data_IF_624281606527
#
_entry.id   IF_624281606527
#
_cell.length_a   1.000
_cell.length_b   1.000
_cell.length_c   1.000
_cell.angle_alpha   90.00
_cell.angle_beta   90.00
_cell.angle_gamma   90.00
#
_symmetry.space_group_name_H-M   'P 1'
#
loop_
_entity.id
_entity.type
_entity.pdbx_description
1 polymer ?
#
# COMPACT_ATOMS: atom_id res chain seq x y z
N UNK A 1 5.82 4.63 38.72
CA UNK A 1 4.97 3.89 38.48
C UNK A 1 4.79 3.37 37.12
N UNK A 2 4.84 2.46 36.46
CA UNK A 2 4.79 2.83 34.73
C UNK A 2 3.44 2.13 34.64
N UNK A 3 2.53 2.64 34.22
CA UNK A 3 1.41 1.95 34.00
C UNK A 3 1.49 0.64 32.72
N UNK A 4 1.49 -0.09 33.37
CA UNK A 4 0.96 -1.19 32.22
C UNK A 4 -0.11 -1.11 31.14
N UNK A 5 0.69 -0.58 30.02
CA UNK A 5 -0.26 -0.85 28.84
C UNK A 5 -1.20 -2.21 28.25
N UNK A 6 -2.52 -1.94 28.97
CA UNK A 6 -3.17 -2.77 28.25
C UNK A 6 -3.44 -2.89 27.36
N UNK A 7 -2.91 -4.41 26.21
CA UNK A 7 -3.23 -4.16 24.97
C UNK A 7 -3.98 -4.08 23.94
N UNK A 8 -4.51 -2.85 23.55
CA UNK A 8 -5.95 -3.19 22.88
C UNK A 8 -6.00 -3.46 21.39
N UNK A 9 -4.91 -4.78 21.52
CA UNK A 9 -5.39 -5.51 20.04
C UNK A 9 -6.43 -6.39 20.28
N UNK A 10 -7.35 -6.34 20.87
CA UNK A 10 -7.96 -7.20 20.86
C UNK A 10 -8.93 -6.64 20.66
N UNK A 11 -9.25 -5.43 21.24
CA UNK A 11 -10.62 -4.70 20.81
C UNK A 11 -10.36 -3.83 19.20
N UNK A 12 -9.24 -3.86 19.02
CA UNK A 12 -9.10 -3.27 17.76
C UNK A 12 -9.66 -4.41 16.83
N UNK A 13 -9.07 -6.24 16.97
CA UNK A 13 -9.69 -7.09 15.89
C UNK A 13 -11.05 -7.52 16.21
N UNK A 14 -12.09 -7.02 17.34
CA UNK A 14 -13.14 -7.21 17.38
C UNK A 14 -13.56 -5.89 16.51
N UNK A 15 -13.23 -4.46 16.61
CA UNK A 15 -13.62 -3.54 16.11
C UNK A 15 -13.91 -3.84 14.34
N UNK A 16 -12.55 -3.99 13.92
CA UNK A 16 -12.50 -4.30 12.49
C UNK A 16 -13.17 -5.45 11.89
N UNK A 17 -13.83 -6.32 12.92
CA UNK A 17 -15.13 -7.69 12.76
C UNK A 17 -16.80 -6.93 12.60
N UNK A 18 -16.91 -6.18 13.65
CA UNK A 18 -18.47 -5.57 14.12
C UNK A 18 -18.60 -4.81 13.26
N UNK A 19 -17.75 -3.48 12.75
CA UNK A 19 -18.17 -2.22 12.37
C UNK A 19 -18.94 -2.87 10.77
N UNK A 20 -17.95 -3.27 9.91
CA UNK A 20 -18.72 -4.06 8.85
C UNK A 20 -20.39 -4.25 8.74
N UNK A 21 -20.69 -5.01 9.92
CA UNK A 21 -22.12 -5.01 10.15
C UNK A 21 -22.92 -4.23 10.09
N UNK A 22 -22.64 -2.88 10.99
CA UNK A 22 -23.11 -1.56 11.40
C UNK A 22 -23.41 -0.85 9.82
N UNK A 23 -22.18 -0.72 8.90
CA UNK A 23 -22.47 -0.03 7.72
C UNK A 23 -23.31 -0.71 6.77
N UNK A 24 -23.65 -2.23 6.47
CA UNK A 24 -25.14 -2.89 6.20
C UNK A 24 -26.38 -2.60 6.98
N UNK A 25 -25.95 -2.22 8.36
CA UNK A 25 -27.56 -1.77 8.62
C UNK A 25 -27.39 -0.41 8.36
N UNK A 26 -27.22 0.45 8.39
CA UNK A 26 -26.92 1.92 7.98
C UNK A 26 -27.42 2.21 6.74
N UNK A 27 -26.58 1.12 5.37
CA UNK A 27 -27.46 1.44 4.35
C UNK A 27 -28.78 0.92 4.01
N UNK A 28 -29.01 -0.73 4.84
CA UNK A 28 -30.25 -0.71 4.69
C UNK A 28 -31.62 -0.16 5.83
N UNK A 29 -31.41 0.12 6.21
CA UNK A 29 -32.33 1.56 7.32
C UNK A 29 -31.85 2.65 6.17
N UNK A 30 -30.75 3.36 5.95
CA UNK A 30 -31.07 4.26 4.89
C UNK A 30 -31.75 3.88 3.67
N UNK A 31 -31.80 3.22 3.43
CA UNK A 31 -32.49 2.74 1.55
C UNK A 31 -34.06 3.33 2.19
N UNK A 32 -34.52 2.57 3.37
CA UNK A 32 -35.81 2.74 3.73
C UNK A 32 -36.24 3.88 4.20
N UNK A 33 -35.50 4.67 5.03
CA UNK A 33 -35.80 5.76 4.81
C UNK A 33 -35.45 7.09 3.77
N UNK A 34 -34.84 6.69 3.08
CA UNK A 34 -34.93 7.63 1.70
C UNK A 34 -35.74 7.20 0.54
N UNK A 35 -35.28 6.00 0.28
CA UNK A 35 -36.56 5.51 -1.10
C UNK A 35 -37.65 5.31 -0.15
N UNK A 36 -38.16 4.63 0.60
CA UNK A 36 -39.27 4.48 1.56
C UNK A 36 -40.17 6.01 1.95
N UNK A 37 -39.89 6.47 2.78
CA UNK A 37 -40.57 6.95 3.99
C UNK A 37 -40.30 8.10 3.18
N UNK A 38 -39.37 9.25 2.42
CA UNK A 38 -39.25 10.62 1.88
C UNK A 38 -39.32 10.13 0.40
N UNK A 39 -39.30 9.53 -0.66
CA UNK A 39 -39.07 9.60 -2.02
C UNK A 39 -40.78 9.05 -2.33
N UNK A 40 -40.91 7.85 -1.70
CA UNK A 40 -42.31 7.16 -2.21
C UNK A 40 -43.31 7.54 -0.95
N UNK A 41 -43.33 7.68 -0.09
CA UNK A 41 -44.38 7.52 1.27
C UNK A 41 -44.98 9.42 1.11
N UNK A 42 -43.51 10.77 0.77
CA UNK A 42 -43.67 12.07 1.23
C UNK A 42 -44.01 12.54 -0.41
N UNK A 43 -42.78 12.20 -1.33
CA UNK A 43 -42.68 13.23 -2.14
C UNK A 43 -43.41 12.31 -3.22
N UNK A 44 -43.52 11.12 -3.43
CA UNK A 44 -44.77 10.77 -4.76
C UNK A 44 -46.23 10.74 -4.05
N UNK A 45 -46.64 9.84 -3.31
CA UNK A 45 -48.09 10.08 -2.80
C UNK A 45 -48.53 10.90 -2.26
N UNK A 46 -47.74 11.92 -1.30
CA UNK A 46 -48.35 12.82 -0.71
C UNK A 46 -48.05 14.12 -1.27
N UNK A 47 -47.24 14.56 -2.25
CA UNK A 47 -46.89 15.82 -3.04
C UNK A 47 -46.88 15.60 -4.48
N UNK A 48 -47.22 14.41 -4.97
CA UNK A 48 -47.77 14.04 -6.51
C UNK A 48 -46.07 14.01 -7.39
N UNK A 49 -45.04 14.41 -6.32
CA UNK A 49 -44.13 14.54 -7.48
C UNK A 49 -43.25 13.47 -8.14
N UNK A 50 -43.89 13.01 -9.51
CA UNK A 50 -43.79 11.93 -10.01
C UNK A 50 -42.66 11.85 -10.67
N UNK A 51 -41.96 12.82 -11.34
CA UNK A 51 -40.83 12.62 -12.08
C UNK A 51 -39.57 13.24 -11.39
N UNK A 52 -39.94 14.21 -10.20
CA UNK A 52 -38.69 14.30 -9.39
C UNK A 52 -38.25 12.74 -8.40
N UNK A 53 -39.17 12.23 -8.43
CA UNK A 53 -38.84 11.25 -7.38
C UNK A 53 -38.10 9.85 -8.75
N UNK A 54 -38.56 10.02 -10.01
CA UNK A 54 -38.09 8.92 -10.59
C UNK A 54 -36.85 9.42 -10.54
N UNK A 55 -36.22 10.45 -11.21
CA UNK A 55 -34.82 11.65 -11.45
C UNK A 55 -33.94 10.95 -9.85
N UNK A 56 -34.45 11.58 -9.02
CA UNK A 56 -33.91 10.82 -7.93
C UNK A 56 -33.32 9.74 -7.13
N UNK A 57 -34.61 8.89 -7.73
CA UNK A 57 -34.02 7.33 -7.62
C UNK A 57 -33.23 6.80 -8.39
N UNK A 58 -33.02 7.09 -9.38
CA UNK A 58 -32.41 7.04 -10.37
C UNK A 58 -30.16 7.26 -9.98
N UNK A 59 -30.56 8.39 -9.63
CA UNK A 59 -29.08 8.94 -8.72
C UNK A 59 -28.78 7.92 -7.71
N UNK A 60 -30.16 7.58 -7.29
CA UNK A 60 -29.92 7.04 -5.47
C UNK A 60 -29.07 5.76 -5.68
N UNK A 61 -29.97 5.14 -6.48
CA UNK A 61 -29.47 3.80 -7.05
C UNK A 61 -28.37 3.55 -7.62
N UNK A 62 -28.28 4.84 -8.98
CA UNK A 62 -26.76 4.83 -9.51
C UNK A 62 -25.50 4.68 -8.70
N UNK A 63 -25.38 5.56 -7.58
CA UNK A 63 -24.39 5.69 -6.32
C UNK A 63 -24.48 4.67 -5.39
N UNK A 64 -25.38 4.36 -4.83
CA UNK A 64 -25.76 3.16 -3.92
C UNK A 64 -25.19 1.80 -4.53
N UNK A 65 -25.40 1.58 -5.87
CA UNK A 65 -25.03 0.34 -6.07
C UNK A 65 -22.85 -0.06 -6.57
N UNK A 66 -23.11 1.37 -6.65
CA UNK A 66 -21.65 1.89 -7.07
C UNK A 66 -20.82 2.07 -5.82
N UNK A 67 -21.32 2.36 -4.66
CA UNK A 67 -20.52 2.92 -3.20
C UNK A 67 -20.91 0.98 -2.75
N UNK A 68 -21.78 0.15 -2.85
CA UNK A 68 -21.91 -0.94 -2.12
C UNK A 68 -21.03 -2.12 -3.07
N UNK A 69 -20.91 -1.81 -4.49
CA UNK A 69 -19.89 -2.70 -5.61
C UNK A 69 -18.80 -2.49 -4.80
N UNK A 70 -18.14 -1.10 -4.60
CA UNK A 70 -16.51 -0.66 -4.40
C UNK A 70 -16.56 -1.08 -2.44
N UNK A 71 -17.50 -0.79 -2.02
CA UNK A 71 -17.37 -1.67 -0.69
C UNK A 71 -17.14 -2.70 -0.43
N UNK A 72 -18.02 -3.79 -0.82
CA UNK A 72 -17.51 -5.14 -1.27
C UNK A 72 -16.20 -5.89 -1.55
N UNK A 73 -15.73 -5.01 -2.96
CA UNK A 73 -14.90 -5.27 -3.29
C UNK A 73 -13.35 -5.10 -2.40
N UNK A 74 -13.90 -3.89 -1.84
CA UNK A 74 -12.95 -3.59 -0.76
C UNK A 74 -12.81 -4.35 0.26
N UNK A 75 -13.76 -4.37 1.03
CA UNK A 75 -13.93 -5.35 2.20
C UNK A 75 -13.00 -6.93 2.00
N UNK A 76 -13.79 -7.44 0.97
CA UNK A 76 -13.68 -9.11 0.26
C UNK A 76 -11.67 -8.82 -0.42
N UNK A 77 -11.18 -7.91 -0.37
CA UNK A 77 -9.89 -8.01 -1.07
C UNK A 77 -8.97 -7.86 0.36
N UNK A 78 -9.71 -6.80 1.36
CA UNK A 78 -8.35 -6.63 2.24
C UNK A 78 -8.76 -8.23 3.59
N UNK A 79 -10.14 -8.96 3.24
CA UNK A 79 -9.91 -10.12 3.61
C UNK A 79 -8.83 -11.17 3.17
N UNK A 80 -9.16 -11.18 1.83
CA UNK A 80 -8.64 -12.08 0.97
C UNK A 80 -7.39 -12.31 0.93
N UNK A 81 -6.46 -10.91 0.42
CA UNK A 81 -5.50 -9.80 -0.03
C UNK A 81 -4.94 -9.01 0.76
N UNK A 82 -4.69 -8.91 1.83
CA UNK A 82 -4.20 -7.28 2.45
C UNK A 82 -3.00 -7.01 2.10
N UNK A 83 -2.32 -7.73 1.12
CA UNK A 83 -0.93 -7.30 0.55
C UNK A 83 0.01 -7.61 1.40
N UNK A 84 0.01 -9.01 1.96
CA UNK A 84 1.40 -9.55 2.73
C UNK A 84 2.69 -9.61 1.98
N UNK A 85 3.60 -9.28 2.40
CA UNK A 85 4.75 -9.94 1.97
C UNK A 85 5.12 -11.38 2.33
N UNK A 86 4.98 -12.51 1.58
CA UNK A 86 5.44 -13.85 1.47
C UNK A 86 6.40 -13.91 2.59
N UNK A 87 6.63 -14.93 3.39
CA UNK A 87 7.74 -15.08 4.08
C UNK A 87 8.68 -16.29 3.60
N UNK A 88 9.51 -16.36 3.57
CA UNK A 88 10.68 -16.67 3.11
C UNK A 88 10.97 -18.08 3.87
N UNK A 89 10.95 -18.10 5.04
CA UNK A 89 10.85 -19.11 5.91
C UNK A 89 9.84 -19.19 6.16
N UNK A 90 9.71 -20.37 6.80
CA UNK A 90 8.78 -21.45 7.34
C UNK A 90 9.08 -20.91 8.81
N UNK A 91 7.94 -20.35 9.43
CA UNK A 91 8.26 -20.05 11.21
C UNK A 91 8.35 -21.06 11.79
N UNK A 92 9.52 -21.34 12.19
CA UNK A 92 9.00 -22.62 12.76
C UNK A 92 8.37 -22.51 14.25
N UNK A 93 7.57 -23.69 14.42
CA UNK A 93 6.43 -23.77 14.96
C UNK A 93 6.35 -23.79 16.59
N UNK A 94 7.48 -23.88 17.26
CA UNK A 94 8.16 -23.46 18.40
C UNK A 94 8.52 -21.49 18.44
N UNK A 95 8.89 -21.21 17.63
CA UNK A 95 9.04 -19.91 17.49
C UNK A 95 7.92 -18.86 17.75
N UNK A 96 6.29 -20.20 16.67
CA UNK A 96 4.87 -19.23 16.51
C UNK A 96 4.61 -19.64 17.71
N UNK A 97 4.67 -20.68 18.78
CA UNK A 97 4.41 -21.17 19.99
C UNK A 97 4.57 -20.10 20.91
N UNK A 98 6.30 -19.94 20.90
CA UNK A 98 6.62 -18.28 21.97
C UNK A 98 6.05 -17.07 21.76
N UNK A 99 5.66 -16.80 19.97
CA UNK A 99 5.26 -15.95 20.25
C UNK A 99 3.43 -15.83 20.37
N UNK A 100 2.54 -16.48 20.39
CA UNK A 100 1.17 -16.85 20.72
C UNK A 100 0.88 -16.51 22.24
N UNK A 101 2.16 -17.61 23.20
CA UNK A 101 1.83 -17.65 24.58
C UNK A 101 2.65 -15.90 24.59
N UNK A 102 3.42 -15.00 24.22
CA UNK A 102 4.06 -14.13 24.32
C UNK A 102 3.12 -12.63 24.04
N UNK A 103 2.01 -13.35 23.15
CA UNK A 103 1.07 -12.71 22.80
C UNK A 103 -0.56 -13.01 23.71
N UNK A 104 -0.49 -13.49 24.08
CA UNK A 104 -1.56 -13.90 25.47
C UNK A 104 -1.00 -13.28 27.04
N UNK A 105 -0.02 -13.22 27.25
CA UNK A 105 0.33 -12.82 28.95
C UNK A 105 0.93 -10.96 27.96
N UNK A 106 -0.39 -9.59 28.48
CA UNK A 106 0.20 -8.64 27.93
C UNK A 106 1.58 -8.19 27.51
N UNK A 107 1.99 -7.79 26.74
CA UNK A 107 2.81 -7.43 25.97
C UNK A 107 4.12 -6.26 26.59
N UNK A 108 5.09 -6.60 27.09
CA UNK A 108 6.08 -5.49 27.36
C UNK A 108 6.51 -5.06 26.43
N UNK A 109 6.57 -4.04 26.15
CA UNK A 109 7.30 -3.42 25.00
C UNK A 109 8.30 -3.68 24.72
N UNK A 110 9.32 -3.69 25.93
CA UNK A 110 10.73 -3.77 26.07
C UNK A 110 11.12 -5.48 25.73
N UNK A 111 10.13 -6.79 25.49
CA UNK A 111 10.32 -8.04 25.34
C UNK A 111 10.79 -8.65 23.69
N UNK A 112 10.47 -7.58 22.55
CA UNK A 112 11.39 -8.32 21.59
C UNK A 112 12.68 -7.82 21.28
N UNK A 113 13.33 -8.95 21.57
CA UNK A 113 14.61 -8.58 21.27
C UNK A 113 15.31 -8.44 19.67
N UNK A 114 15.54 -7.19 19.46
CA UNK A 114 15.74 -6.78 17.70
C UNK A 114 16.78 -8.16 17.13
N UNK A 115 16.12 -8.79 16.10
CA UNK A 115 17.04 -9.74 15.72
C UNK A 115 17.24 -8.93 14.76
N UNK A 116 18.94 -9.50 14.49
CA UNK A 116 19.92 -8.84 13.45
C UNK A 116 19.39 -9.32 11.96
N UNK A 117 19.42 -8.66 11.11
CA UNK A 117 19.55 -9.12 9.34
C UNK A 117 20.82 -10.83 9.42
N UNK A 118 20.53 -11.31 9.17
CA UNK A 118 21.35 -12.45 8.36
C UNK A 118 22.13 -11.66 7.72
N UNK A 119 23.88 -11.90 8.34
CA UNK A 119 25.04 -11.58 7.79
C UNK A 119 25.17 -12.70 6.65
N UNK A 120 25.08 -13.63 6.36
CA UNK A 120 25.43 -14.21 4.81
C UNK A 120 24.55 -13.67 3.61
N UNK A 121 25.73 -13.60 2.72
CA UNK A 121 25.37 -13.36 1.21
C UNK A 121 24.46 -13.61 0.62
N UNK A 122 24.28 -14.99 0.82
CA UNK A 122 23.17 -15.73 0.51
C UNK A 122 22.00 -16.09 1.28
N UNK A 123 22.19 -14.82 2.06
CA UNK A 123 20.46 -14.60 2.96
C UNK A 123 19.46 -14.84 2.39
N UNK A 124 18.29 -15.37 1.70
CA UNK A 124 16.72 -16.18 1.47
C UNK A 124 16.38 -14.39 0.93
N UNK A 125 16.27 -14.27 0.17
CA UNK A 125 15.78 -13.16 -1.08
C UNK A 125 16.51 -11.59 -0.80
N UNK A 126 17.66 -11.98 -0.74
CA UNK A 126 18.63 -10.51 -0.38
C UNK A 126 19.30 -10.84 -1.81
N UNK A 127 19.26 -11.49 -2.94
CA UNK A 127 19.59 -11.65 -4.29
C UNK A 127 18.26 -10.44 -5.01
N UNK A 128 17.32 -10.94 -4.44
CA UNK A 128 15.78 -10.24 -5.33
C UNK A 128 15.89 -8.78 -5.17
N UNK A 129 16.72 -8.12 -4.66
CA UNK A 129 16.99 -6.98 -4.28
C UNK A 129 18.06 -6.26 -4.94
N UNK A 130 19.49 -6.87 -5.09
CA UNK A 130 20.55 -6.79 -6.23
C UNK A 130 20.42 -7.23 -7.29
N UNK A 131 19.58 -7.70 -7.63
CA UNK A 131 19.29 -8.06 -9.25
C UNK A 131 18.31 -7.23 -9.80
N UNK A 132 17.98 -5.90 -9.12
CA UNK A 132 17.07 -5.02 -9.39
C UNK A 132 18.10 -3.42 -9.95
N UNK A 133 18.22 -2.74 -10.52
CA UNK A 133 18.71 -1.82 -10.63
C UNK A 133 18.53 -0.27 -10.10
N UNK A 134 17.78 -0.63 -9.15
CA UNK A 134 17.47 0.62 -8.22
C UNK A 134 16.52 -0.26 -6.91
N UNK A 135 16.86 0.27 -5.50
CA UNK A 135 16.12 -0.19 -4.56
C UNK A 135 16.45 0.66 -3.51
N UNK A 136 15.78 0.33 -2.02
CA UNK A 136 15.93 1.35 -0.97
C UNK A 136 16.50 1.02 0.07
N UNK A 137 17.48 1.29 0.29
CA UNK A 137 18.17 0.84 1.22
C UNK A 137 18.71 1.33 2.53
N UNK A 138 19.75 1.23 3.56
CA UNK A 138 20.06 1.72 4.67
C UNK A 138 21.36 2.21 4.28
N UNK A 139 22.11 3.18 5.21
CA UNK A 139 23.05 3.99 4.69
C UNK A 139 24.17 3.04 4.49
N UNK A 140 24.21 1.55 4.75
CA UNK A 140 25.20 0.93 4.52
C UNK A 140 24.88 0.12 3.25
N UNK A 141 24.01 0.77 2.30
CA UNK A 141 23.78 -0.13 1.12
C UNK A 141 22.80 -1.47 1.32
N UNK A 142 22.99 -1.68 2.54
CA UNK A 142 22.29 -3.19 2.03
C UNK A 142 20.29 -2.75 2.65
N UNK A 143 19.74 -4.05 1.75
CA UNK A 143 18.18 -3.82 2.26
C UNK A 143 17.58 -3.53 3.51
N UNK A 144 16.56 -2.90 3.89
CA UNK A 144 16.35 -2.81 4.73
C UNK A 144 15.39 -3.89 5.66
N UNK A 145 15.61 -4.34 6.70
CA UNK A 145 15.42 -5.62 7.53
C UNK A 145 13.93 -5.29 8.66
N UNK A 146 13.37 -6.26 8.65
CA UNK A 146 12.29 -6.22 9.44
C UNK A 146 12.49 -7.53 10.53
N UNK A 147 12.75 -7.39 11.55
CA UNK A 147 12.89 -8.00 12.91
C UNK A 147 12.04 -9.05 13.21
N UNK A 148 11.01 -8.43 13.22
CA UNK A 148 9.25 -9.47 13.39
C UNK A 148 9.21 -10.46 12.24
N UNK A 149 9.37 -10.44 11.53
CA UNK A 149 9.54 -11.15 10.62
C UNK A 149 10.62 -11.86 10.18
N UNK A 150 11.40 -11.29 10.13
CA UNK A 150 12.79 -12.12 9.87
C UNK A 150 13.54 -12.36 8.73
N UNK A 151 13.00 -10.99 7.84
CA UNK A 151 13.14 -11.19 6.32
C UNK A 151 13.60 -9.55 5.85
N UNK A 152 14.08 -9.78 4.17
CA UNK A 152 14.62 -8.54 3.93
C UNK A 152 13.34 -7.90 3.67
N UNK A 153 13.26 -6.51 3.52
CA UNK A 153 11.71 -5.48 3.44
C UNK A 153 12.30 -4.87 2.06
N UNK A 154 10.62 -5.51 1.53
CA UNK A 154 10.64 -5.14 0.07
C UNK A 154 10.24 -3.49 -0.02
N UNK A 155 10.42 -2.51 -1.32
CA UNK A 155 10.56 -1.35 -0.97
C UNK A 155 9.19 -0.83 -0.62
N UNK A 156 8.48 0.57 0.52
CA UNK A 156 7.25 0.91 0.59
C UNK A 156 6.60 -0.39 1.70
N UNK A 157 7.04 -1.28 1.96
CA UNK A 157 6.65 -2.68 2.82
C UNK A 157 6.28 -2.02 3.96
N UNK A 158 5.84 -2.34 4.93
CA UNK A 158 5.80 -1.92 6.59
C UNK A 158 5.58 -3.14 7.50
N UNK A 159 5.95 -3.21 9.14
CA UNK A 159 5.45 -4.25 9.39
C UNK A 159 4.28 -3.82 10.50
N UNK A 160 3.36 -4.57 10.29
CA UNK A 160 1.80 -4.20 10.96
C UNK A 160 1.73 -5.10 12.36
N UNK A 161 1.97 -4.69 13.49
CA UNK A 161 1.66 -5.20 14.63
C UNK A 161 0.27 -5.95 15.04
N UNK A 162 -0.86 -5.19 13.87
CA UNK A 162 -1.69 -5.98 14.23
C UNK A 162 -2.36 -7.35 13.91
N UNK A 163 -1.36 -7.12 12.58
CA UNK A 163 -1.41 -8.39 11.43
C UNK A 163 0.06 -9.44 11.98
N UNK A 164 0.71 -8.99 12.44
CA UNK A 164 2.48 -9.62 12.60
C UNK A 164 2.75 -9.97 11.75
N UNK A 165 2.69 -9.02 10.91
CA UNK A 165 3.55 -9.23 9.22
C UNK A 165 3.75 -7.88 8.69
N UNK A 166 4.65 -8.22 7.70
CA UNK A 166 5.02 -6.86 6.67
C UNK A 166 3.71 -6.93 5.94
N UNK A 167 3.36 -5.66 5.18
CA UNK A 167 2.79 -5.24 4.05
C UNK A 167 3.24 -4.67 3.33
N UNK A 168 3.13 -5.03 2.02
CA UNK A 168 3.27 -3.90 0.55
C UNK A 168 2.52 -2.82 0.78
N UNK A 169 3.29 -2.20 0.19
CA UNK A 169 2.64 -0.16 0.52
C UNK A 169 1.66 0.03 1.41
N UNK A 170 2.00 -0.31 2.61
CA UNK A 170 1.09 -0.23 3.88
C UNK A 170 0.56 1.41 3.85
N UNK A 171 -0.58 1.47 3.75
CA UNK A 171 -1.59 2.62 3.94
C UNK A 171 -2.24 2.66 5.37
N UNK A 172 -2.84 1.84 5.79
CA UNK A 172 -3.77 1.92 6.87
C UNK A 172 -4.36 0.66 7.52
N UNK A 173 -4.63 0.69 9.14
CA UNK A 173 -5.57 -0.30 9.23
C UNK A 173 -7.17 0.22 9.33
N UNK A 174 -8.10 0.11 8.31
CA UNK A 174 -9.44 0.40 8.91
C UNK A 174 -10.49 -0.13 8.84
N UNK A 175 -11.01 0.32 10.25
CA UNK A 175 -11.91 -0.03 10.67
C UNK A 175 -13.43 -0.46 9.74
N UNK A 176 -13.19 0.64 9.19
CA UNK A 176 -15.05 0.45 8.53
C UNK A 176 -14.80 -0.47 7.30
N UNK A 177 -13.93 -0.68 6.81
CA UNK A 177 -13.74 -1.51 5.73
C UNK A 177 -13.14 -3.08 6.36
N UNK A 178 -12.90 -2.90 7.36
CA UNK A 178 -12.96 -4.30 8.58
C UNK A 178 -11.09 -5.17 7.92
N UNK A 179 -10.03 -4.31 7.76
CA UNK A 179 -8.95 -4.44 7.66
C UNK A 179 -7.70 -3.49 7.05
N UNK A 180 -6.75 -4.31 6.68
CA UNK A 180 -5.64 -3.34 6.49
C UNK A 180 -5.72 -3.03 4.62
N UNK A 181 -5.84 -1.59 4.40
CA UNK A 181 -5.78 -0.81 3.38
C UNK A 181 -4.35 -1.10 2.96
N UNK A 182 -3.99 -1.21 1.78
CA UNK A 182 -2.64 -1.72 1.07
C UNK A 182 -2.92 -1.55 -0.39
N UNK A 183 -1.49 -1.57 -0.99
CA UNK A 183 -1.52 -1.26 -3.10
C UNK A 183 -2.78 -2.56 -3.49
N UNK A 184 -3.07 -3.77 -2.72
CA UNK A 184 -4.27 -4.23 -3.73
C UNK A 184 -5.80 -4.02 -3.62
N UNK A 185 -5.94 -3.00 -2.20
CA UNK A 185 -7.16 -2.23 -2.13
C UNK A 185 -7.41 -0.71 -1.95
N UNK A 186 -6.08 -0.22 -1.65
CA UNK A 186 -6.03 1.06 -1.91
C UNK A 186 -7.11 1.70 -3.08
N UNK A 187 -7.13 1.37 -4.57
CA UNK A 187 -7.94 1.55 -5.27
C UNK A 187 -9.39 1.68 -5.15
N UNK A 188 -9.77 0.51 -4.98
CA UNK A 188 -11.24 0.16 -4.29
C UNK A 188 -11.55 1.23 -3.10
N UNK A 189 -11.07 1.35 -2.29
CA UNK A 189 -10.97 2.24 -1.07
C UNK A 189 -10.79 3.63 -1.85
N UNK A 190 -10.13 4.36 -2.46
CA UNK A 190 -10.57 5.38 -3.20
C UNK A 190 -12.12 5.24 -3.96
N UNK A 191 -12.34 4.56 -4.72
CA UNK A 191 -13.27 4.73 -5.28
C UNK A 191 -14.99 4.32 -4.40
N UNK A 192 -14.36 3.80 -3.40
CA UNK A 192 -15.63 3.43 -2.44
C UNK A 192 -15.80 4.78 -1.50
N UNK A 193 -14.97 5.59 -1.28
CA UNK A 193 -15.02 7.19 -0.24
C UNK A 193 -15.40 7.75 -1.60
N UNK A 194 -15.27 8.12 -2.77
CA UNK A 194 -15.23 8.63 -3.57
C UNK A 194 -16.69 8.57 -3.83
N UNK A 195 -17.83 7.43 -4.21
CA UNK A 195 -19.05 6.78 -4.03
C UNK A 195 -19.88 7.54 -3.36
N UNK A 196 -19.28 6.93 -1.99
CA UNK A 196 -19.96 7.21 -1.00
C UNK A 196 -20.66 8.87 -0.33
N UNK A 197 -19.29 9.10 -1.08
CA UNK A 197 -19.35 10.85 -1.01
C UNK A 197 -20.70 11.39 -1.44
N UNK A 198 -20.93 11.10 -2.90
CA UNK A 198 -21.68 11.11 -4.10
C UNK A 198 -22.98 10.29 -3.26
N UNK A 199 -23.11 9.55 -2.99
CA UNK A 199 -24.61 8.95 -2.13
C UNK A 199 -24.69 9.94 -1.26
N UNK A 200 -24.06 9.90 -0.36
CA UNK A 200 -24.38 10.90 0.61
C UNK A 200 -25.16 12.05 0.56
N UNK A 201 -24.19 13.14 -0.04
CA UNK A 201 -24.86 14.31 -1.13
C UNK A 201 -26.57 13.94 -1.44
N UNK A 202 -26.53 12.96 -1.86
CA UNK A 202 -27.93 12.80 -3.04
C UNK A 202 -29.06 12.72 -1.42
N UNK A 203 -28.41 11.74 -0.93
CA UNK A 203 -29.26 11.81 0.49
C UNK A 203 -29.49 12.61 1.24
N UNK A 204 -28.45 13.94 1.28
CA UNK A 204 -28.56 15.37 1.79
C UNK A 204 -29.62 16.11 0.78
N UNK A 205 -29.53 15.84 -0.14
CA UNK A 205 -30.57 16.95 -1.10
C UNK A 205 -31.81 16.60 -1.26
N UNK A 206 -32.06 15.21 -1.23
CA UNK A 206 -33.20 14.72 -0.73
C UNK A 206 -33.99 15.27 0.52
N UNK A 207 -33.60 15.03 1.62
CA UNK A 207 -33.54 15.58 3.20
C UNK A 207 -34.05 17.22 3.15
N UNK A 208 -32.89 17.77 2.76
CA UNK A 208 -32.97 19.11 2.92
C UNK A 208 -34.24 19.67 2.05
N UNK A 209 -34.20 19.47 0.96
CA UNK A 209 -35.41 19.52 -0.45
C UNK A 209 -36.66 18.84 0.72
N UNK A 210 -36.99 17.53 1.00
CA UNK A 210 -38.40 17.26 2.06
C UNK A 210 -38.67 17.94 3.11
N UNK A 211 -37.19 18.70 4.18
CA UNK A 211 -37.49 20.07 4.75
C UNK A 211 -38.14 21.03 4.86
N UNK A 212 -37.68 21.24 3.50
CA UNK A 212 -37.82 22.45 2.64
C UNK A 212 -39.69 22.44 2.60
N UNK A 213 -40.37 21.30 2.10
CA UNK A 213 -41.29 21.35 2.06
C UNK A 213 -42.05 20.72 3.08
N UNK A 214 -41.58 20.35 4.06
CA UNK A 214 -42.44 20.24 5.07
C UNK A 214 -42.64 21.95 5.82
N UNK A 215 -42.15 22.60 6.14
CA UNK A 215 -41.69 23.74 6.69
C UNK A 215 -42.38 24.93 5.92
N UNK A 216 -42.61 24.57 3.73
CA UNK A 216 -43.52 25.11 3.44
C UNK A 216 -45.20 24.98 3.82
N UNK A 217 -45.06 23.91 4.02
CA UNK A 217 -46.80 23.33 4.13
C UNK A 217 -47.71 24.08 5.95
N UNK A 218 -46.32 24.23 6.57
CA UNK A 218 -46.39 24.39 7.91
C UNK A 218 -46.71 22.95 9.15
N UNK A 219 -45.93 22.09 8.27
CA UNK A 219 -46.17 20.85 8.89
C UNK A 219 -45.32 20.78 9.98
N UNK A 220 -45.61 19.87 11.08
CA UNK A 220 -43.74 19.51 12.69
C UNK A 220 -43.02 18.59 11.57
N UNK A 221 -41.62 18.84 11.55
CA UNK A 221 -40.83 17.95 11.16
C UNK A 221 -40.83 16.67 11.15
N UNK A 222 -40.60 15.86 10.42
CA UNK A 222 -40.88 14.58 10.51
C UNK A 222 -39.23 13.54 10.92
N UNK A 223 -39.20 13.21 12.36
CA UNK A 223 -38.10 13.02 13.06
C UNK A 223 -37.43 11.50 11.41
N UNK A 224 -37.27 11.35 10.66
CA UNK A 224 -37.03 10.98 9.75
C UNK A 224 -36.32 11.56 8.71
N UNK A 225 -36.56 12.68 8.27
CA UNK A 225 -36.28 13.36 7.41
C UNK A 225 -35.02 14.17 8.53
N UNK A 226 -35.11 14.91 9.92
CA UNK A 226 -34.03 14.98 10.52
C UNK A 226 -32.60 13.57 10.31
N UNK A 227 -32.91 12.80 10.78
CA UNK A 227 -32.28 11.39 10.94
C UNK A 227 -30.96 11.21 9.35
N UNK A 228 -32.16 11.20 8.84
CA UNK A 228 -31.72 10.93 7.02
C UNK A 228 -30.33 12.47 6.98
N UNK A 229 -30.57 13.44 7.03
CA UNK A 229 -30.09 14.82 6.76
C UNK A 229 -28.90 14.57 7.76
N UNK A 230 -29.43 14.35 8.89
CA UNK A 230 -28.30 14.50 9.90
C UNK A 230 -26.78 13.29 9.68
N UNK A 231 -27.21 12.35 9.31
CA UNK A 231 -26.84 10.81 9.20
C UNK A 231 -25.99 10.93 7.65
N UNK A 232 -26.78 11.24 6.90
CA UNK A 232 -25.82 11.58 5.42
C UNK A 232 -24.84 13.04 5.28
N UNK A 233 -25.14 13.46 6.11
CA UNK A 233 -24.28 14.52 6.03
C UNK A 233 -22.70 14.37 7.40
N UNK A 234 -22.79 13.38 8.37
CA UNK A 234 -22.05 13.11 9.00
C UNK A 234 -21.28 12.14 8.29
N UNK A 235 -21.91 10.92 7.90
CA UNK A 235 -20.63 9.89 6.62
C UNK A 235 -20.06 10.84 5.67
N UNK A 236 -21.13 12.24 4.87
CA UNK A 236 -20.48 12.12 3.40
C UNK A 236 -19.88 13.10 3.98
N UNK A 237 -19.50 13.80 5.45
CA UNK A 237 -17.93 14.41 5.37
C UNK A 237 -16.99 13.68 5.79
N UNK A 238 -17.53 12.60 7.03
CA UNK A 238 -15.87 11.81 7.13
C UNK A 238 -15.74 10.79 5.25
N UNK A 239 -16.09 10.61 4.39
CA UNK A 239 -15.78 9.62 3.26
C UNK A 239 -15.43 11.05 2.42
N UNK A 240 -15.91 12.60 2.31
CA UNK A 240 -15.54 13.48 1.37
C UNK A 240 -14.15 13.63 2.11
N UNK A 241 -13.35 13.95 3.13
CA UNK A 241 -12.32 14.31 3.55
C UNK A 241 -11.32 13.20 3.09
N UNK A 242 -12.00 11.47 3.85
CA UNK A 242 -11.25 10.68 3.17
C UNK A 242 -11.15 10.25 1.43
N UNK A 243 -12.27 11.15 0.79
CA UNK A 243 -11.99 10.94 -1.18
C UNK A 243 -10.79 12.05 -1.05
N UNK A 244 -10.98 13.11 -0.66
CA UNK A 244 -9.89 14.09 -0.88
C UNK A 244 -8.04 13.96 -0.49
N UNK A 245 -7.99 12.97 0.50
CA UNK A 245 -6.71 12.41 1.09
C UNK A 245 -6.64 11.36 0.26
N UNK A 246 -7.71 10.67 -0.67
CA UNK A 246 -7.03 9.41 -1.59
C UNK A 246 -6.65 9.72 -2.37
N UNK A 247 -7.54 10.57 -2.92
CA UNK A 247 -6.91 11.22 -4.46
C UNK A 247 -5.97 12.53 -3.95
N UNK A 248 -5.24 12.72 -3.23
CA UNK A 248 -3.86 13.70 -2.78
C UNK A 248 -2.83 12.27 -3.08
N UNK A 249 -3.36 11.60 -2.07
CA UNK A 249 -1.80 10.10 -1.87
C UNK A 249 -1.67 9.90 -3.46
N UNK A 250 -3.02 9.67 -4.07
CA UNK A 250 -2.89 8.84 -5.82
C UNK A 250 -2.06 9.60 -6.75
N UNK A 251 -2.55 11.17 -6.08
CA UNK A 251 -1.67 12.46 -7.28
C UNK A 251 -0.30 12.61 -7.22
N UNK A 252 0.38 12.40 -5.62
CA UNK A 252 1.60 12.69 -5.37
C UNK A 252 2.15 11.00 -4.93
N UNK A 253 1.54 9.76 -5.17
CA UNK A 253 1.89 8.82 -4.77
C UNK A 253 2.89 8.48 -3.61
N UNK A 254 1.98 8.97 -2.58
CA UNK A 254 2.43 9.14 -0.82
C UNK A 254 1.74 7.97 -0.67
N UNK A 255 1.74 7.58 0.56
CA UNK A 255 0.70 6.53 1.82
C UNK A 255 0.59 7.29 2.80
N UNK A 256 -0.30 7.11 3.87
CA UNK A 256 -0.57 7.78 5.13
C UNK A 256 1.46 7.27 6.11
N UNK A 257 1.43 6.28 5.90
CA UNK A 257 2.91 5.99 6.37
C UNK A 257 3.91 7.00 5.95
N UNK A 258 4.23 7.39 4.55
CA UNK A 258 5.02 8.72 4.30
C UNK A 258 4.90 9.71 4.71
N UNK A 259 3.81 10.15 4.97
CA UNK A 259 3.03 11.47 5.32
C UNK A 259 3.54 11.23 7.08
N UNK A 260 3.48 10.29 7.59
CA UNK A 260 3.39 10.22 9.45
C UNK A 260 5.48 10.35 9.47
N UNK A 261 5.98 10.13 8.29
CA UNK A 261 7.44 10.43 8.14
C UNK A 261 8.06 11.53 7.39
N UNK A 262 7.45 12.82 7.59
CA UNK A 262 7.66 13.77 6.60
C UNK A 262 9.03 14.14 6.55
N UNK A 263 9.53 13.98 7.76
CA UNK A 263 11.25 14.83 7.84
C UNK A 263 12.57 13.04 7.42
N UNK A 264 11.89 11.91 6.77
CA UNK A 264 12.52 11.13 6.04
C UNK A 264 13.54 11.20 5.15
N UNK A 265 14.22 10.86 5.28
CA UNK A 265 15.38 10.59 4.05
C UNK A 265 15.29 8.88 3.79
N UNK A 266 15.33 8.89 2.10
CA UNK A 266 15.47 7.66 1.77
C UNK A 266 17.01 7.30 1.32
N UNK A 267 17.65 6.46 1.46
CA UNK A 267 18.81 6.02 0.72
C UNK A 267 18.46 4.67 -0.53
N UNK A 268 18.90 5.23 -1.91
CA UNK A 268 18.64 4.34 -2.51
C UNK A 268 19.69 4.00 -2.95
N UNK A 269 20.18 2.58 -3.43
CA UNK A 269 21.03 1.44 -3.95
C UNK A 269 21.14 1.57 -5.04
N UNK A 270 21.20 2.35 -6.46
CA UNK A 270 21.66 2.86 -7.71
C UNK A 270 22.71 1.74 -8.47
N UNK A 271 22.21 0.62 -9.50
CA UNK A 271 23.45 0.05 -9.59
C UNK A 271 24.27 0.84 -10.75
N UNK A 272 25.60 0.39 -10.93
CA UNK A 272 26.44 1.66 -11.69
C UNK A 272 27.16 0.20 -12.31
N UNK A 273 27.82 1.06 -14.11
CA UNK A 273 28.27 0.52 -15.35
C UNK A 273 29.92 -0.20 -14.08
N UNK A 274 30.17 -1.40 -14.32
CA UNK A 274 31.53 -1.99 -13.79
C UNK A 274 32.80 -0.86 -13.92
N UNK A 275 32.90 -0.24 -15.56
CA UNK A 275 34.37 0.66 -15.94
C UNK A 275 34.01 2.10 -15.69
N UNK A 276 33.03 2.82 -15.13
CA UNK A 276 32.74 3.65 -14.55
C UNK A 276 32.65 4.39 -13.22
N UNK A 277 33.48 3.75 -12.28
CA UNK A 277 33.74 4.46 -11.11
C UNK A 277 35.12 5.42 -10.45
N UNK A 278 34.50 6.52 -10.23
CA UNK A 278 35.53 7.48 -9.32
C UNK A 278 34.56 6.88 -8.13
N UNK A 279 35.08 6.35 -6.97
CA UNK A 279 35.01 6.38 -5.98
C UNK A 279 34.57 7.46 -4.30
N UNK A 280 35.42 8.32 -5.39
CA UNK A 280 35.65 9.53 -4.40
C UNK A 280 34.05 10.21 -4.04
N UNK A 281 33.13 9.92 -5.11
CA UNK A 281 32.14 10.96 -5.07
C UNK A 281 31.00 10.30 -4.24
N UNK A 282 30.88 9.56 -4.20
CA UNK A 282 29.48 8.25 -3.66
C UNK A 282 30.11 6.92 -2.97
N UNK A 283 29.64 6.70 -1.75
CA UNK A 283 29.35 5.22 -0.77
C UNK A 283 29.01 4.08 -1.74
N UNK A 284 29.91 3.22 -1.96
CA UNK A 284 29.26 1.78 -2.77
C UNK A 284 29.32 0.49 -1.94
N UNK A 285 28.69 -0.78 -2.56
CA UNK A 285 28.34 -1.69 -2.03
C UNK A 285 28.20 -2.46 -3.09
N UNK A 286 29.22 -3.66 -2.83
CA UNK A 286 29.13 -4.74 -4.11
C UNK A 286 28.59 -5.79 -3.95
N UNK A 287 27.53 -6.44 -4.71
CA UNK A 287 27.07 -7.93 -4.50
C UNK A 287 27.78 -8.81 -5.71
N UNK A 288 28.15 -10.22 -5.42
CA UNK A 288 27.73 -10.69 -3.68
C UNK A 288 28.33 -10.04 -3.21
N UNK A 289 27.71 -10.24 -1.48
CA UNK A 289 28.31 -9.36 -0.23
C UNK A 289 29.56 -10.13 0.34
N UNK A 290 30.77 -9.58 0.83
CA UNK A 290 31.65 -10.57 1.47
C UNK A 290 31.16 -11.00 2.76
N UNK A 291 31.28 -12.52 2.71
CA UNK A 291 31.04 -13.10 3.97
C UNK A 291 32.14 -12.38 5.32
N UNK A 292 31.17 -12.46 6.49
CA UNK A 292 31.43 -12.03 7.85
C UNK A 292 31.66 -13.13 8.84
N UNK A 293 32.70 -13.48 9.29
CA UNK A 293 33.82 -13.17 9.25
C UNK A 293 34.51 -13.49 7.73
N UNK A 294 35.43 -12.57 7.23
CA UNK A 294 36.40 -12.55 6.05
C UNK A 294 37.06 -14.38 5.63
N UNK A 295 36.45 -14.97 4.58
CA UNK A 295 37.55 -16.05 4.70
C UNK A 295 38.78 -16.20 4.28
N UNK A 296 39.42 -16.98 4.85
CA UNK A 296 40.86 -17.41 4.59
C UNK A 296 41.54 -17.12 3.21
N UNK A 297 42.22 -16.90 2.88
CA UNK A 297 43.07 -17.34 1.44
C UNK A 297 43.07 -18.36 1.27
N UNK A 298 43.09 -18.72 0.15
CA UNK A 298 43.01 -20.11 -0.89
C UNK A 298 44.61 -20.37 -0.45
N UNK A 299 44.84 -22.39 -0.14
CA UNK A 299 46.16 -22.58 0.41
C UNK A 299 46.85 -21.51 -0.70
N UNK A 300 48.41 -21.79 -0.86
CA UNK A 300 49.89 -21.13 -2.14
C UNK A 300 49.66 -22.41 -2.75
N UNK A 301 49.06 -23.32 -2.99
CA UNK A 301 49.41 -24.02 -3.77
C UNK A 301 48.33 -24.34 -4.82
N UNK A 302 47.01 -23.40 -4.50
CA UNK A 302 46.07 -23.57 -5.22
C UNK A 302 46.22 -22.93 -6.71
N UNK A 303 46.26 -23.38 -7.93
CA UNK A 303 46.57 -22.73 -9.41
C UNK A 303 45.05 -21.96 -9.37
N UNK A 304 44.80 -20.62 -9.86
CA UNK A 304 43.59 -20.04 -9.98
C UNK A 304 43.10 -20.50 -11.04
N UNK A 305 41.71 -20.67 -11.14
CA UNK A 305 41.15 -21.25 -11.79
C UNK A 305 40.60 -20.03 -12.97
N UNK A 306 41.09 -18.97 -13.57
CA UNK A 306 41.10 -17.99 -14.21
C UNK A 306 39.47 -17.81 -15.14
N UNK A 307 38.90 -18.90 -15.04
CA UNK A 307 37.99 -19.14 -15.93
C UNK A 307 36.61 -18.63 -14.84
N UNK A 308 37.03 -19.37 -13.39
CA UNK A 308 36.04 -18.97 -12.80
C UNK A 308 35.95 -17.86 -12.11
N UNK A 309 37.67 -17.16 -11.83
CA UNK A 309 37.33 -16.22 -11.54
C UNK A 309 37.14 -14.90 -12.47
N UNK A 310 36.96 -15.21 -13.64
CA UNK A 310 36.68 -14.18 -15.12
C UNK A 310 34.52 -14.44 -14.72
N UNK A 311 34.37 -15.28 -14.41
CA UNK A 311 32.90 -15.28 -14.30
C UNK A 311 32.36 -14.93 -13.21
N UNK A 312 33.08 -15.09 -11.92
CA UNK A 312 32.81 -14.64 -10.92
C UNK A 312 32.94 -12.71 -10.89
N UNK A 313 33.58 -12.14 -11.31
CA UNK A 313 34.23 -10.99 -11.88
C UNK A 313 32.83 -10.83 -12.98
N UNK A 314 32.37 -11.33 -13.66
CA UNK A 314 31.25 -11.21 -14.60
C UNK A 314 29.78 -11.60 -13.55
N UNK A 315 29.41 -11.59 -12.29
CA UNK A 315 28.60 -11.75 -11.80
C UNK A 315 28.08 -10.67 -10.73
N UNK A 316 29.28 -9.50 -10.50
CA UNK A 316 29.46 -8.53 -9.96
C UNK A 316 28.73 -7.54 -10.05
N UNK A 317 27.93 -6.71 -8.97
CA UNK A 317 26.97 -5.80 -9.36
C UNK A 317 27.16 -4.61 -8.32
N UNK A 318 27.95 -4.00 -8.49
CA UNK A 318 28.06 -2.61 -8.01
C UNK A 318 26.90 -1.52 -8.06
N UNK A 319 26.75 -0.65 -6.87
CA UNK A 319 25.45 -0.23 -6.73
C UNK A 319 26.05 1.41 -5.83
N UNK A 320 26.23 2.79 -6.05
CA UNK A 320 26.13 3.56 -5.75
C UNK A 320 25.23 4.04 -4.40
N UNK A 321 25.50 4.58 -3.62
CA UNK A 321 24.53 4.83 -2.37
C UNK A 321 23.98 6.31 -2.84
N UNK A 322 22.60 6.33 -2.68
CA UNK A 322 22.14 7.93 -3.45
C UNK A 322 21.39 8.42 -1.98
N UNK A 323 21.63 9.71 -1.38
CA UNK A 323 20.42 9.98 -0.84
C UNK A 323 19.84 10.98 -0.83
N UNK A 324 18.27 10.88 -0.72
CA UNK A 324 17.38 12.03 -1.11
C UNK A 324 17.56 13.54 0.28
N UNK A 325 17.28 14.62 -0.17
CA UNK A 325 16.61 15.75 0.69
C UNK A 325 15.88 14.84 1.43
N UNK A 326 15.64 16.06 2.90
CA UNK A 326 14.14 15.69 3.56
C UNK A 326 12.82 15.93 2.85
N UNK A 327 11.77 15.48 3.02
CA UNK A 327 10.44 15.32 2.25
C UNK A 327 10.52 15.31 0.39
N UNK A 328 11.42 15.12 0.17
CA UNK A 328 11.34 14.56 -1.56
C UNK A 328 11.13 13.26 -1.26
N UNK A 329 10.14 13.14 -2.47
CA UNK A 329 9.70 11.89 -2.83
C UNK A 329 10.02 11.11 -3.70
N UNK A 330 10.83 10.38 -3.79
CA UNK A 330 11.34 9.24 -5.12
C UNK A 330 10.43 8.34 -6.00
N UNK A 331 9.36 8.18 -5.13
CA UNK A 331 7.73 7.67 -6.27
C UNK A 331 6.71 8.81 -7.03
N UNK A 332 7.25 10.06 -6.88
CA UNK A 332 6.62 10.48 -7.65
C UNK A 332 6.87 11.18 -9.18
N UNK A 333 5.64 10.06 -9.92
CA UNK A 333 6.22 9.66 -11.31
C UNK A 333 5.68 11.28 -12.04
N UNK A 334 4.85 12.70 -11.80
CA UNK A 334 4.02 12.98 -12.06
C UNK A 334 2.36 13.15 -12.16
N UNK A 335 1.37 13.93 -12.36
CA UNK A 335 0.00 13.72 -11.98
C UNK A 335 -0.27 12.41 -12.49
N UNK A 336 -0.76 12.65 -13.19
CA UNK A 336 -1.08 11.30 -14.40
C UNK A 336 -0.47 9.78 -14.62
N UNK A 337 0.95 9.92 -14.23
CA UNK A 337 1.37 8.56 -13.81
C UNK A 337 1.17 7.80 -12.69
N UNK A 338 1.01 8.73 -11.50
CA UNK A 338 0.94 8.44 -10.44
C UNK A 338 -0.28 8.27 -10.11
N UNK A 339 -1.41 8.64 -10.78
CA UNK A 339 -2.75 8.07 -10.96
C UNK A 339 -3.35 6.48 -11.35
N UNK A 340 -2.40 6.81 -12.86
CA UNK A 340 -2.18 5.51 -13.64
C UNK A 340 -1.94 4.40 -12.84
N UNK A 341 -0.84 4.54 -11.91
CA UNK A 341 0.23 3.57 -10.89
C UNK A 341 -1.06 2.70 -10.17
N UNK A 342 -1.97 3.70 -9.77
CA UNK A 342 -3.14 3.21 -8.64
C UNK A 342 -4.43 2.78 -9.15
N UNK A 343 -4.87 3.14 -10.05
CA UNK A 343 -5.96 3.33 -10.62
C UNK A 343 -6.36 2.85 -12.20
N UNK A 344 -5.17 2.66 -12.60
CA UNK A 344 -4.96 1.56 -13.87
C UNK A 344 -5.21 2.89 -15.38
N UNK A 345 -5.00 1.70 -16.10
CA UNK A 345 -4.92 2.33 -17.78
C UNK A 345 -6.57 3.02 -18.14
N UNK A 346 -7.44 2.44 -18.04
CA UNK A 346 -8.22 2.57 -18.77
C UNK A 346 -9.32 3.45 -17.63
N UNK A 347 -10.67 4.38 -18.51
CA UNK A 347 -11.40 5.10 -17.46
C UNK A 347 -12.48 3.99 -17.09
N UNK A 348 -12.87 2.90 -17.81
CA UNK A 348 -13.74 1.91 -17.06
C UNK A 348 -12.87 1.54 -15.68
N UNK A 349 -11.77 0.80 -15.70
CA UNK A 349 -10.98 0.81 -14.40
C UNK A 349 -11.12 1.91 -13.42
N UNK A 350 -11.32 3.08 -13.64
CA UNK A 350 -11.18 4.08 -12.58
C UNK A 350 -12.36 4.40 -12.23
N UNK A 351 -13.85 4.13 -13.04
CA UNK A 351 -15.31 3.75 -12.71
C UNK A 351 -15.31 2.35 -11.66
N UNK A 352 -15.19 1.20 -12.17
CA UNK A 352 -15.37 -0.35 -11.76
C UNK A 352 -14.20 -0.53 -11.09
N UNK A 353 -14.60 -1.37 -10.34
CA UNK A 353 -13.51 -2.00 -8.74
C UNK A 353 -13.04 -3.62 -9.20
N UNK A 354 -12.96 -3.66 -10.43
CA UNK A 354 -12.36 -4.77 -11.17
C UNK A 354 -10.94 -5.51 -11.36
N UNK A 355 -10.49 -4.90 -11.61
CA UNK A 355 -8.70 -4.91 -11.68
C UNK A 355 -7.56 -4.29 -10.29
N UNK A 356 -6.66 -5.28 -9.63
CA UNK A 356 -6.01 -4.27 -8.97
C UNK A 356 -5.33 -3.61 -9.50
N UNK A 357 -4.43 -2.25 -8.26
CA UNK A 357 -3.43 -1.32 -8.95
C UNK A 357 -2.53 -2.19 -9.61
N UNK A 358 -1.78 -1.22 -10.63
CA UNK A 358 -0.85 -2.29 -11.25
C UNK A 358 0.28 -2.27 -10.87
N UNK A 359 0.34 -1.05 -9.76
CA UNK A 359 1.55 -1.22 -8.60
C UNK A 359 1.63 -2.48 -7.85
N UNK A 360 0.78 -3.32 -8.13
CA UNK A 360 1.00 -4.65 -7.48
C UNK A 360 1.82 -5.79 -7.87
N UNK A 361 1.98 -4.88 -9.36
CA UNK A 361 3.16 -5.97 -10.07
C UNK A 361 4.48 -5.43 -9.81
N UNK A 362 5.21 -6.62 -9.14
CA UNK A 362 6.92 -6.35 -8.77
C UNK A 362 7.97 -7.20 -9.65
N UNK A 363 7.20 -7.78 -10.75
CA UNK A 363 7.96 -8.52 -11.52
C UNK A 363 8.79 -7.66 -12.30
N UNK A 364 9.15 -6.44 -12.72
CA UNK A 364 10.26 -5.31 -13.14
C UNK A 364 11.64 -5.37 -11.87
N UNK A 365 12.85 -5.88 -13.23
CA UNK A 365 14.00 -5.68 -12.71
C UNK A 365 14.36 -4.09 -12.81
N UNK A 366 13.80 -3.26 -12.55
CA UNK A 366 14.17 -2.05 -12.69
C UNK A 366 13.99 -1.62 -10.59
N UNK A 367 13.28 -1.99 -10.79
CA UNK A 367 12.82 -1.18 -8.95
C UNK A 367 11.43 -2.27 -8.75
N UNK A 368 10.83 -2.20 -7.39
CA UNK A 368 9.73 -2.51 -6.67
C UNK A 368 8.97 -1.79 -6.91
N UNK A 369 8.82 -0.79 -7.16
CA UNK A 369 8.17 0.61 -8.08
C UNK A 369 8.73 1.79 -8.98
N UNK A 370 8.06 1.98 -9.50
CA UNK A 370 8.90 2.84 -10.28
C UNK A 370 9.09 3.90 -9.79
N UNK A 371 10.84 4.47 -10.19
CA UNK A 371 10.80 5.70 -9.35
C UNK A 371 10.66 7.17 -10.40
N UNK A 372 10.12 8.22 -9.93
CA UNK A 372 10.32 9.48 -10.35
C UNK A 372 11.73 10.32 -11.27
N UNK A 373 11.53 11.23 -11.50
CA UNK A 373 12.70 12.02 -12.26
C UNK A 373 13.69 12.69 -10.97
N UNK A 374 12.84 12.39 -9.47
CA UNK A 374 14.21 12.30 -8.64
C UNK A 374 15.54 11.29 -8.66
N UNK A 375 15.42 10.50 -9.15
CA UNK A 375 16.66 9.59 -9.28
C UNK A 375 17.11 10.10 -10.58
N UNK A 376 17.05 10.48 -11.42
CA UNK A 376 17.89 11.34 -12.56
C UNK A 376 18.31 12.08 -12.24
N UNK A 377 17.93 13.31 -10.98
CA UNK A 377 18.38 14.73 -10.49
C UNK A 377 19.22 14.13 -9.64
N UNK A 378 19.44 13.41 -8.61
CA UNK A 378 20.25 12.59 -7.92
C UNK A 378 21.41 11.87 -8.70
N UNK A 379 21.16 11.50 -9.64
CA UNK A 379 22.35 10.52 -10.58
C UNK A 379 22.95 11.64 -11.30
N UNK A 380 22.80 12.95 -11.84
CA UNK A 380 23.03 13.38 -12.33
C UNK A 380 23.90 14.83 -10.99
N UNK A 381 23.30 14.75 -10.15
CA UNK A 381 23.89 15.38 -8.87
C UNK A 381 25.11 15.03 -8.39
N UNK A 382 25.37 13.73 -8.53
CA UNK A 382 26.61 12.58 -8.09
C UNK A 382 27.14 12.02 -9.22
N UNK A 383 27.19 12.47 -10.50
CA UNK A 383 27.63 11.85 -11.26
C UNK A 383 27.52 10.35 -11.81
N UNK A 384 26.42 9.82 -11.47
CA UNK A 384 26.70 8.48 -11.47
C UNK A 384 25.67 8.25 -12.79
N UNK A 385 26.38 8.06 -13.51
CA UNK A 385 26.02 7.58 -14.91
C UNK A 385 24.83 6.55 -15.15
N UNK A 386 24.04 7.14 -16.22
CA UNK A 386 22.76 5.74 -16.50
C UNK A 386 23.40 4.45 -16.99
N UNK A 387 22.38 3.62 -16.76
CA UNK A 387 22.91 1.52 -17.05
C UNK A 387 22.56 2.38 -18.23
N UNK A 388 22.96 2.13 -19.57
CA UNK A 388 23.06 2.46 -20.90
C UNK A 388 22.63 0.93 -21.34
N UNK A 389 21.79 0.31 -21.79
CA UNK A 389 21.04 -0.95 -22.14
C UNK A 389 22.44 -1.34 -22.75
N UNK A 390 23.21 -2.56 -22.24
CA UNK A 390 24.10 -3.24 -23.16
C UNK A 390 23.19 -4.13 -24.02
N UNK A 391 23.35 -3.49 -25.53
CA UNK A 391 23.13 -3.63 -26.80
C UNK A 391 22.38 -5.10 -26.62
N UNK A 392 21.12 -5.40 -27.23
CA UNK A 392 20.44 -6.53 -27.70
C UNK A 392 21.20 -7.95 -28.11
N UNK A 393 21.46 -8.46 -27.23
CA UNK A 393 21.78 -9.76 -27.51
C UNK A 393 22.85 -10.82 -26.26
N UNK A 394 22.10 -11.44 -25.12
CA UNK A 394 22.27 -12.16 -25.20
C UNK A 394 21.25 -12.64 -23.41
N UNK A 395 19.81 -12.94 -23.93
CA UNK A 395 19.47 -14.15 -23.00
C UNK A 395 20.52 -15.45 -22.54
N UNK A 396 21.45 -15.63 -21.52
CA UNK A 396 22.26 -16.63 -21.01
C UNK A 396 21.90 -16.74 -19.96
N UNK A 397 20.57 -17.18 -20.37
CA UNK A 397 20.34 -18.69 -19.70
C UNK A 397 20.05 -19.72 -21.07
N UNK A 398 21.00 -20.14 -22.05
CA UNK A 398 20.72 -21.58 -22.92
C UNK A 398 21.15 -22.59 -22.01
N UNK A 399 20.78 -23.01 -21.12
CA UNK A 399 20.75 -24.99 -20.93
C UNK A 399 21.04 -25.30 -22.31
N UNK A 400 22.28 -25.86 -22.09
CA UNK A 400 22.92 -26.79 -22.72
C UNK A 400 22.51 -28.03 -22.56
N UNK A 401 21.39 -28.98 -23.15
CA UNK A 401 20.89 -30.29 -23.10
C UNK A 401 22.25 -31.40 -23.45
N UNK A 402 23.13 -32.03 -22.63
CA UNK A 402 24.39 -32.83 -23.30
C UNK A 402 23.62 -34.09 -24.03
N UNK A 403 22.80 -33.93 -25.28
CA UNK A 403 22.36 -35.42 -25.95
C UNK A 403 21.72 -34.67 -27.18
N UNK A 404 22.72 -34.92 -28.73
CA UNK A 404 22.54 -35.07 -29.97
C UNK A 404 23.26 -35.32 -30.31
#
# INVERSE_FOLDING_TARGET
MARTAVSNRAATRWTVRIIPFFIVAAFVLGTYAVVGRLCVQYLYRQKGKSGLVAALLVLYFLFFILSVATYLRTFLTVQLNPGLVPLLHERDSADEKRRASTSRRGRDPEANPWVPPDSSPDSPGLEAFYSKDVFVCEADGRPKWCSDCRQWKPDRAHHSSELGRCVRKMDHLCPWVGGMVSETSFNFFAQFTMYTTCFCSVCVAVGAYCLKLQNGDGRSTDGWVIAVIVLSALFGFFTFAMALTSLRFIFTNITNIDILRKRQQFYLAVRVPRHSLKPNNFPTIVYPLQPWPPEPPPPANALPDHSLAARDDQAKRVFAILRTEPSQNPWDLGYWRNWKSVMGNSPIEWLLPIKHSPCCNHESMASDYPFGPLLDDLREKHGVPELREDSPGRVEMQQTDPRA
#
